data_IF_455098896891
#
_entry.id   IF_455098896891
#
_cell.length_a   1.000
_cell.length_b   1.000
_cell.length_c   1.000
_cell.angle_alpha   90.00
_cell.angle_beta   90.00
_cell.angle_gamma   90.00
#
_symmetry.space_group_name_H-M   'P 1'
#
loop_
_entity.id
_entity.type
_entity.pdbx_description
1 polymer ?
#
# COMPACT_ATOMS: atom_id res chain seq x y z
N UNK A 1 8.23 -19.92 20.49
CA UNK A 1 9.46 -19.89 20.16
C UNK A 1 9.41 -20.85 18.76
N UNK A 2 9.09 -21.53 18.18
CA UNK A 2 8.84 -22.46 17.32
C UNK A 2 8.38 -21.63 16.29
N UNK A 3 7.91 -20.62 15.75
CA UNK A 3 7.38 -20.22 14.83
C UNK A 3 8.44 -19.09 14.30
N UNK A 4 9.14 -18.52 14.61
CA UNK A 4 10.31 -17.86 14.16
C UNK A 4 11.33 -18.45 13.25
N UNK A 5 11.36 -19.65 13.44
CA UNK A 5 12.31 -20.53 12.39
C UNK A 5 11.99 -20.80 11.14
N UNK A 6 10.78 -20.56 10.84
CA UNK A 6 10.02 -20.65 9.51
C UNK A 6 10.61 -19.71 8.52
N UNK A 7 10.54 -18.59 8.95
CA UNK A 7 10.20 -17.27 8.05
C UNK A 7 12.01 -17.22 7.61
N UNK A 8 13.35 -17.79 8.34
CA UNK A 8 14.34 -17.45 8.06
C UNK A 8 15.00 -18.93 7.11
N UNK A 9 14.39 -19.48 7.13
CA UNK A 9 14.27 -21.07 6.44
C UNK A 9 13.88 -20.78 4.88
N UNK A 10 12.61 -19.85 4.72
CA UNK A 10 11.89 -19.27 3.76
C UNK A 10 13.23 -18.31 2.92
N UNK A 11 13.71 -18.02 3.15
CA UNK A 11 14.83 -16.95 2.78
C UNK A 11 16.17 -17.61 2.01
N UNK A 12 16.60 -18.89 3.09
CA UNK A 12 17.56 -19.37 3.02
C UNK A 12 17.85 -20.50 2.01
N UNK A 13 16.41 -21.04 1.08
CA UNK A 13 15.78 -21.71 0.59
C UNK A 13 16.18 -20.83 -1.36
N UNK A 14 15.78 -19.67 -1.08
CA UNK A 14 15.81 -19.09 -2.25
C UNK A 14 17.50 -18.69 -2.73
N UNK A 15 18.16 -19.15 -1.94
CA UNK A 15 20.08 -18.32 -2.15
C UNK A 15 20.66 -19.83 -2.35
N UNK A 16 20.40 -21.06 -2.31
CA UNK A 16 21.66 -21.98 -2.49
C UNK A 16 20.72 -23.07 -2.33
N UNK A 17 20.81 -24.08 -4.14
CA UNK A 17 20.88 -24.96 -4.81
C UNK A 17 19.92 -24.58 -6.18
N UNK A 18 20.19 -24.80 -7.12
CA UNK A 18 20.08 -25.18 -8.60
C UNK A 18 18.91 -26.51 -8.25
N UNK A 19 17.70 -26.63 -7.52
CA UNK A 19 16.99 -27.60 -7.60
C UNK A 19 15.34 -26.72 -8.38
N UNK A 20 15.63 -27.65 -9.17
CA UNK A 20 13.83 -27.87 -9.67
C UNK A 20 13.14 -28.06 -9.59
N UNK A 21 12.62 -27.06 -8.59
CA UNK A 21 11.41 -27.06 -7.61
C UNK A 21 10.30 -26.92 -8.45
N UNK A 22 9.42 -27.53 -8.92
CA UNK A 22 8.49 -27.55 -9.77
C UNK A 22 7.24 -25.83 -9.12
N UNK A 23 7.32 -25.26 -9.76
CA UNK A 23 6.50 -23.89 -10.29
C UNK A 23 5.41 -24.12 -9.14
N UNK A 24 4.63 -25.59 -9.27
CA UNK A 24 3.25 -25.85 -8.81
C UNK A 24 3.55 -25.90 -6.84
N UNK A 25 4.81 -26.95 -6.63
CA UNK A 25 5.04 -26.91 -4.89
C UNK A 25 5.36 -26.02 -4.60
N UNK A 26 6.20 -24.35 -5.19
CA UNK A 26 6.21 -23.84 -4.30
C UNK A 26 5.23 -22.61 -4.78
N UNK A 27 4.15 -22.50 -5.52
CA UNK A 27 2.87 -22.26 -5.49
C UNK A 27 1.92 -22.73 -4.50
N UNK A 28 1.64 -24.24 -4.26
CA UNK A 28 1.03 -24.24 -2.80
C UNK A 28 1.59 -24.22 -1.68
N UNK A 29 3.08 -24.41 -1.22
CA UNK A 29 3.65 -24.03 -0.01
C UNK A 29 3.43 -22.25 0.14
N UNK A 30 3.35 -21.45 -0.43
CA UNK A 30 3.15 -20.31 -0.41
C UNK A 30 1.70 -20.06 -0.23
N UNK A 31 1.04 -20.89 -1.08
CA UNK A 31 -0.67 -20.60 -0.43
C UNK A 31 -1.12 -21.38 0.96
N UNK A 32 -0.81 -22.43 1.20
CA UNK A 32 -0.61 -23.02 2.21
C UNK A 32 -0.08 -21.87 3.61
N UNK A 33 1.11 -21.50 3.47
CA UNK A 33 1.55 -20.61 4.16
C UNK A 33 0.76 -19.44 4.72
N UNK A 34 0.42 -19.02 3.72
CA UNK A 34 -0.53 -17.61 3.47
C UNK A 34 -1.84 -17.82 4.37
N UNK A 35 -2.17 -18.79 4.17
CA UNK A 35 -3.68 -19.42 4.23
C UNK A 35 -3.91 -20.05 5.69
N UNK A 36 -2.55 -20.46 6.47
CA UNK A 36 -2.41 -20.66 7.85
C UNK A 36 -2.25 -19.03 8.41
N UNK A 37 -1.36 -18.66 7.57
CA UNK A 37 -0.77 -17.13 8.62
C UNK A 37 -2.49 -16.34 8.43
N UNK A 38 -3.16 -16.03 7.32
CA UNK A 38 -4.12 -15.11 7.40
C UNK A 38 -5.05 -16.02 8.56
N UNK A 39 -5.26 -17.20 8.58
CA UNK A 39 -6.34 -17.64 9.74
C UNK A 39 -5.81 -17.00 11.40
N UNK A 40 -4.07 -17.89 11.79
CA UNK A 40 -3.64 -17.39 12.53
C UNK A 40 -3.82 -15.88 13.01
N UNK A 41 -3.99 -15.06 12.38
CA UNK A 41 -3.86 -13.32 12.37
C UNK A 41 -5.49 -12.82 12.56
N UNK A 42 -5.98 -13.51 11.70
CA UNK A 42 -7.61 -13.34 11.33
C UNK A 42 -8.13 -13.82 13.28
N UNK A 43 -7.67 -15.25 13.51
CA UNK A 43 -8.39 -15.32 14.74
C UNK A 43 -7.58 -14.65 16.14
N UNK A 44 -6.38 -14.57 16.30
CA UNK A 44 -6.08 -13.46 16.79
C UNK A 44 -6.12 -12.22 16.65
N UNK A 45 -6.57 -11.21 15.88
CA UNK A 45 -7.67 -10.32 15.73
C UNK A 45 -8.86 -9.99 16.22
N UNK A 46 -9.70 -10.81 15.54
CA UNK A 46 -10.99 -11.21 15.81
C UNK A 46 -11.29 -11.26 18.19
N UNK A 47 -10.11 -12.34 18.32
CA UNK A 47 -10.45 -12.72 19.81
C UNK A 47 -10.16 -11.27 21.00
N UNK A 48 -9.27 -10.08 19.86
CA UNK A 48 -8.25 -9.05 20.61
C UNK A 48 -8.88 -7.68 20.17
N UNK A 49 -9.20 -7.40 19.07
CA UNK A 49 -9.92 -6.45 18.02
C UNK A 49 -11.06 -6.96 17.55
N UNK A 50 -12.26 -7.16 18.13
CA UNK A 50 -13.65 -6.47 17.47
C UNK A 50 -14.08 -5.82 16.40
N UNK A 51 -13.29 -5.06 16.60
CA UNK A 51 -13.88 -3.84 15.11
C UNK A 51 -12.74 -3.59 14.15
N UNK A 52 -11.43 -4.30 14.37
CA UNK A 52 -10.47 -4.61 13.19
C UNK A 52 -11.37 -5.09 12.05
N UNK A 53 -10.71 -4.74 10.90
CA UNK A 53 -11.47 -5.20 9.46
C UNK A 53 -10.27 -5.19 8.51
N UNK A 54 -9.10 -4.62 8.67
CA UNK A 54 -8.36 -4.95 7.79
C UNK A 54 -6.51 -4.69 8.54
N UNK A 55 -5.76 -5.80 7.83
CA UNK A 55 -4.64 -5.80 8.80
C UNK A 55 -3.34 -6.03 7.64
N UNK A 56 -2.66 -5.12 7.11
CA UNK A 56 -1.35 -5.60 6.63
C UNK A 56 0.06 -5.63 6.90
N UNK A 57 0.96 -5.99 6.36
CA UNK A 57 2.23 -5.96 6.48
C UNK A 57 2.94 -5.74 5.12
N UNK A 58 3.69 -4.47 5.31
CA UNK A 58 4.35 -4.20 4.00
C UNK A 58 5.84 -4.38 3.62
N UNK A 59 6.47 -4.65 2.73
CA UNK A 59 7.88 -4.39 2.53
C UNK A 59 8.25 -3.75 1.48
N UNK A 60 8.83 -2.61 1.56
CA UNK A 60 9.00 -1.78 0.31
C UNK A 60 9.98 -2.04 -0.08
N UNK A 61 10.70 -1.62 -1.44
CA UNK A 61 12.20 -1.82 -1.68
C UNK A 61 12.52 -0.68 -2.57
N UNK A 62 13.26 0.24 -2.54
CA UNK A 62 13.52 1.49 -3.16
C UNK A 62 14.85 1.38 -3.41
N UNK A 63 15.28 2.09 -4.98
CA UNK A 63 16.84 1.54 -5.26
C UNK A 63 17.83 3.12 -4.76
N UNK A 64 18.82 2.94 -3.94
CA UNK A 64 19.93 3.76 -3.29
C UNK A 64 19.07 3.90 -1.97
N UNK A 65 18.13 3.21 -1.03
CA UNK A 65 17.54 3.49 0.13
C UNK A 65 17.93 1.61 0.60
N UNK A 66 17.31 1.88 1.77
CA UNK A 66 17.31 0.75 2.58
C UNK A 66 15.94 0.09 2.73
N UNK A 67 15.61 -1.20 2.40
CA UNK A 67 14.35 -1.67 2.66
C UNK A 67 13.30 -1.35 4.05
N UNK A 68 11.98 -0.94 3.52
CA UNK A 68 11.22 -0.32 4.41
C UNK A 68 10.17 -1.57 5.16
N UNK A 69 9.62 -1.29 6.12
CA UNK A 69 8.77 -2.27 6.56
C UNK A 69 7.45 -1.39 6.97
N UNK A 70 6.17 -1.88 7.30
CA UNK A 70 4.92 -1.30 7.85
C UNK A 70 4.14 -2.53 8.36
N UNK A 71 3.17 -1.90 9.01
CA UNK A 71 2.10 -2.93 9.56
C UNK A 71 0.96 -1.59 9.80
N UNK A 72 -0.40 -2.11 9.10
CA UNK A 72 -1.45 -1.26 9.22
C UNK A 72 -2.60 -2.14 9.33
N UNK A 73 -3.04 -1.32 10.57
CA UNK A 73 -4.73 -1.28 10.66
C UNK A 73 -5.69 -0.86 10.78
N UNK A 74 -6.80 -1.20 10.28
CA UNK A 74 -7.84 -0.47 9.81
C UNK A 74 -8.98 -1.07 10.27
N UNK A 75 -9.62 0.12 11.61
CA UNK A 75 -10.67 -0.14 12.58
C UNK A 75 -12.36 -0.03 12.27
N UNK A 76 -13.23 -0.11 12.30
CA UNK A 76 -14.41 0.11 12.54
C UNK A 76 -14.94 0.76 13.88
N UNK A 77 -14.97 2.13 13.51
CA UNK A 77 -15.48 2.52 15.02
C UNK A 77 -16.89 2.87 14.85
N UNK A 78 -17.76 3.21 14.04
CA UNK A 78 -18.88 3.66 14.20
C UNK A 78 -19.92 2.72 12.98
N UNK A 79 -20.52 2.46 12.07
CA UNK A 79 -21.29 2.33 11.17
C UNK A 79 -22.24 3.16 10.95
N UNK A 80 -22.40 4.13 9.90
CA UNK A 80 -23.31 4.61 9.81
C UNK A 80 -24.23 4.47 8.39
N UNK A 81 -25.09 5.22 8.30
CA UNK A 81 -26.00 4.82 6.83
C UNK A 81 -25.62 4.71 5.68
N UNK A 82 -25.35 3.62 4.93
CA UNK A 82 -24.60 3.67 3.47
C UNK A 82 -22.71 3.76 4.17
N UNK A 83 -22.21 3.74 5.22
CA UNK A 83 -21.00 3.88 5.01
C UNK A 83 -20.45 3.59 6.42
N UNK A 84 -19.21 4.15 6.79
CA UNK A 84 -18.08 3.97 8.31
C UNK A 84 -17.51 5.07 8.44
N UNK A 85 -17.25 5.33 9.61
CA UNK A 85 -16.16 5.95 10.82
C UNK A 85 -15.19 5.01 11.04
N UNK A 86 -14.26 5.08 10.86
CA UNK A 86 -12.71 4.15 10.96
C UNK A 86 -11.72 5.25 11.06
N UNK A 87 -10.78 4.30 12.36
CA UNK A 87 -9.59 4.45 12.48
C UNK A 87 -8.77 3.46 11.63
N UNK A 88 -7.61 4.37 10.82
CA UNK A 88 -6.36 3.76 10.56
C UNK A 88 -5.31 3.94 11.12
N UNK A 89 -4.14 3.04 11.54
CA UNK A 89 -3.16 3.35 12.59
C UNK A 89 -1.94 2.46 11.66
N UNK A 90 -0.72 2.82 11.22
CA UNK A 90 0.46 2.33 11.00
C UNK A 90 1.53 2.90 11.71
N UNK A 91 2.87 1.75 11.65
CA UNK A 91 3.89 1.81 12.04
C UNK A 91 5.18 1.70 10.47
N UNK A 92 5.69 2.25 10.28
CA UNK A 92 6.14 2.28 8.97
C UNK A 92 7.96 3.00 9.79
N UNK A 93 8.81 1.58 9.10
CA UNK A 93 10.62 2.23 9.39
C UNK A 93 10.66 2.84 7.74
N UNK A 94 11.74 3.84 7.54
CA UNK A 94 12.41 4.27 6.37
C UNK A 94 13.41 4.83 6.58
N UNK A 95 14.70 4.06 6.11
CA UNK A 95 16.31 4.86 5.73
C UNK A 95 16.43 4.91 7.47
N UNK A 96 16.49 4.38 8.41
CA UNK A 96 16.26 4.12 9.59
C UNK A 96 15.47 4.85 10.52
N UNK A 97 14.65 5.79 10.01
CA UNK A 97 13.80 6.52 10.97
C UNK A 97 12.51 5.52 10.74
N UNK A 98 11.47 6.02 12.23
CA UNK A 98 10.60 5.37 12.53
C UNK A 98 9.60 6.04 12.57
N UNK A 99 8.13 6.06 11.94
CA UNK A 99 7.86 6.43 12.21
C UNK A 99 5.68 5.89 11.90
N UNK A 100 5.08 6.66 13.42
CA UNK A 100 3.75 6.61 13.78
C UNK A 100 2.72 7.17 13.22
N UNK A 101 1.35 6.74 12.52
CA UNK A 101 0.68 7.19 11.53
C UNK A 101 -0.84 7.41 12.27
N UNK A 102 -1.46 7.85 12.98
CA UNK A 102 -2.87 8.01 13.49
C UNK A 102 -3.93 8.71 12.72
N UNK A 103 -5.01 7.64 11.91
CA UNK A 103 -5.96 8.68 11.56
C UNK A 103 -7.32 8.32 11.84
N UNK A 104 -8.23 9.32 11.81
CA UNK A 104 -9.55 9.25 11.16
C UNK A 104 -9.98 9.70 10.12
N UNK A 105 -11.34 8.86 9.51
CA UNK A 105 -12.20 8.68 8.41
C UNK A 105 -13.19 8.71 8.41
N UNK A 106 -14.19 9.26 7.45
CA UNK A 106 -15.58 8.50 7.09
C UNK A 106 -15.58 8.33 5.15
N UNK A 107 -16.34 7.51 5.27
CA UNK A 107 -16.82 7.16 4.32
C UNK A 107 -18.05 6.77 4.12
N UNK A 108 -18.75 6.64 2.78
CA UNK A 108 -20.04 6.91 2.36
C UNK A 108 -20.08 6.15 0.80
N UNK A 109 -21.12 5.18 0.71
CA UNK A 109 -21.12 4.92 -0.32
C UNK A 109 -22.32 5.43 -1.19
N UNK A 110 -22.29 5.18 -2.37
CA UNK A 110 -23.32 6.16 -3.21
C UNK A 110 -23.53 5.01 -4.57
N UNK A 111 -24.81 5.84 -5.44
CA UNK A 111 -25.11 4.95 -6.42
C UNK A 111 -25.20 3.55 -6.03
N UNK A 112 -26.13 3.15 -5.53
CA UNK A 112 -26.20 1.74 -4.87
C UNK A 112 -24.48 0.51 -5.01
N UNK A 113 -24.02 1.54 -3.57
CA UNK A 113 -22.59 0.93 -4.09
C UNK A 113 -21.48 0.90 -5.24
N UNK A 114 -22.08 1.87 -5.91
CA UNK A 114 -21.00 2.15 -7.05
C UNK A 114 -19.73 3.00 -7.04
N UNK A 115 -20.09 3.76 -5.96
CA UNK A 115 -19.19 5.27 -5.91
C UNK A 115 -18.88 4.62 -4.34
N UNK A 116 -17.96 5.19 -4.01
CA UNK A 116 -17.52 5.60 -2.59
C UNK A 116 -16.81 7.06 -2.56
N UNK A 117 -16.94 7.78 -1.54
CA UNK A 117 -16.36 8.50 -1.26
C UNK A 117 -15.73 9.08 0.48
N UNK A 118 -14.39 9.51 0.57
CA UNK A 118 -14.58 9.55 1.90
C UNK A 118 -13.53 10.87 2.08
N UNK A 119 -13.14 11.19 3.72
CA UNK A 119 -12.33 12.07 4.10
C UNK A 119 -11.71 11.96 4.83
N UNK A 120 -10.56 12.24 5.59
CA UNK A 120 -9.54 12.05 6.66
C UNK A 120 -8.54 12.65 7.25
N UNK A 121 -8.61 12.72 8.23
CA UNK A 121 -7.30 13.47 8.80
C UNK A 121 -6.37 12.33 9.46
N UNK A 122 -5.50 12.87 9.79
CA UNK A 122 -3.89 12.35 10.02
C UNK A 122 -3.05 13.18 10.89
N UNK A 123 -2.54 12.35 12.01
CA UNK A 123 -0.94 12.69 12.81
C UNK A 123 -0.27 11.86 12.86
N UNK A 124 0.87 11.96 12.27
CA UNK A 124 2.17 11.77 12.00
C UNK A 124 2.98 11.84 12.91
N UNK A 125 4.42 11.35 13.60
CA UNK A 125 5.12 11.42 14.28
C UNK A 125 5.75 10.47 14.20
N UNK A 126 7.44 11.00 13.83
CA UNK A 126 8.62 10.49 13.58
C UNK A 126 9.26 10.31 15.13
N UNK A 127 9.87 9.00 15.35
CA UNK A 127 10.20 8.77 17.15
C UNK A 127 11.69 9.45 17.05
N UNK A 128 12.91 9.23 15.64
CA UNK A 128 13.91 9.79 15.99
C UNK A 128 14.17 11.22 16.48
N UNK A 129 14.09 12.37 15.48
CA UNK A 129 14.08 13.37 15.96
C UNK A 129 12.68 14.53 15.65
N UNK A 130 11.98 13.69 16.20
CA UNK A 130 10.25 13.99 16.86
C UNK A 130 9.87 14.54 15.67
N UNK A 131 9.91 14.76 14.57
CA UNK A 131 9.60 15.39 13.18
C UNK A 131 8.02 14.82 13.65
N UNK A 132 6.82 16.02 13.18
CA UNK A 132 5.23 15.81 13.39
C UNK A 132 4.70 16.70 12.39
N UNK A 133 3.62 15.68 11.81
CA UNK A 133 3.04 16.56 10.85
C UNK A 133 1.65 16.10 10.68
N UNK A 134 0.75 16.84 10.44
CA UNK A 134 -0.64 16.84 10.34
C UNK A 134 -0.97 16.22 8.87
N UNK A 135 -2.14 15.61 8.51
CA UNK A 135 -2.45 15.40 7.01
C UNK A 135 -4.21 15.50 6.96
N UNK A 136 -4.54 15.89 6.17
CA UNK A 136 -6.27 15.88 5.60
C UNK A 136 -6.10 15.52 4.25
N UNK A 137 -7.28 14.52 3.80
CA UNK A 137 -7.04 13.82 2.72
C UNK A 137 -8.76 13.53 2.34
N UNK A 138 -8.55 13.56 0.68
CA UNK A 138 -10.12 13.42 0.27
C UNK A 138 -10.11 12.18 -0.58
N UNK A 139 -11.32 11.43 -0.53
CA UNK A 139 -11.40 10.16 -1.65
C UNK A 139 -12.97 9.95 -2.63
N UNK A 140 -12.05 10.08 -3.77
CA UNK A 140 -13.13 8.99 -4.85
C UNK A 140 -13.02 7.75 -5.25
N UNK A 141 -13.87 6.72 -5.22
CA UNK A 141 -13.73 5.36 -5.39
C UNK A 141 -14.56 4.67 -5.98
N UNK A 142 -14.06 3.83 -7.41
CA UNK A 142 -15.13 3.27 -8.26
C UNK A 142 -14.47 1.98 -8.06
N UNK A 143 -15.49 0.84 -9.35
CA UNK A 143 -14.52 -0.43 -9.31
C UNK A 143 -13.73 -0.30 -10.65
N UNK A 144 -13.73 1.31 -11.35
CA UNK A 144 -13.16 1.26 -12.60
C UNK A 144 -11.94 2.33 -12.14
N UNK A 145 -11.45 3.44 -11.40
CA UNK A 145 -10.60 4.54 -11.26
C UNK A 145 -10.74 4.56 -9.70
N UNK A 146 -10.11 4.93 -8.86
CA UNK A 146 -10.05 5.58 -7.64
C UNK A 146 -9.17 6.87 -7.54
N UNK A 147 -9.59 8.02 -7.44
CA UNK A 147 -8.82 9.16 -7.35
C UNK A 147 -8.58 9.77 -5.56
N UNK A 148 -7.62 9.93 -5.41
CA UNK A 148 -7.48 10.73 -4.05
C UNK A 148 -6.54 11.59 -3.84
N UNK A 149 -6.67 12.38 -2.77
CA UNK A 149 -5.82 14.06 -2.38
C UNK A 149 -5.44 13.90 -1.35
N UNK A 150 -4.68 14.32 -1.03
CA UNK A 150 -3.98 14.56 0.51
C UNK A 150 -2.63 16.00 0.71
N UNK A 151 -2.76 16.56 1.87
CA UNK A 151 -2.15 17.83 2.16
C UNK A 151 -1.73 17.15 3.67
N UNK A 152 -0.31 17.95 3.27
CA UNK A 152 0.43 17.76 4.50
C UNK A 152 0.59 19.24 5.33
N UNK A 153 0.87 19.15 6.79
CA UNK A 153 1.53 20.22 7.38
C UNK A 153 2.39 20.02 7.94
N UNK A 154 3.40 20.39 8.28
CA UNK A 154 4.46 19.94 9.22
C UNK A 154 3.96 20.83 10.67
N UNK A 155 4.25 20.16 11.54
CA UNK A 155 3.69 21.09 13.20
C UNK A 155 4.78 21.35 13.69
N UNK A 156 5.73 20.65 13.29
CA UNK A 156 7.37 20.56 14.34
C UNK A 156 8.49 21.73 13.70
N UNK A 157 8.92 22.15 14.13
CA UNK A 157 9.87 23.40 13.97
C UNK A 157 11.01 22.63 13.76
N UNK A 158 12.30 22.85 13.15
CA UNK A 158 13.82 22.83 12.62
C UNK A 158 14.01 22.16 13.96
N UNK A 159 14.70 20.86 13.61
CA UNK A 159 15.31 20.04 14.29
C UNK A 159 16.75 20.13 14.19
N UNK A 160 18.12 20.21 15.80
CA UNK A 160 18.94 20.51 15.32
C UNK A 160 19.57 18.96 15.43
N UNK A 161 20.81 18.41 14.66
CA UNK A 161 21.12 16.90 14.32
C UNK A 161 22.33 16.88 14.75
N UNK A 162 23.28 15.94 14.65
CA UNK A 162 24.87 16.27 15.15
C UNK A 162 25.37 16.78 13.84
N UNK A 163 24.65 16.68 12.64
CA UNK A 163 25.11 17.19 11.64
C UNK A 163 24.72 18.41 10.89
N UNK A 164 23.57 18.82 11.70
CA UNK A 164 23.32 20.16 11.06
C UNK A 164 21.92 20.35 11.75
N UNK A 165 21.02 20.69 10.76
CA UNK A 165 19.50 20.94 11.21
C UNK A 165 18.47 20.03 10.33
N UNK A 166 17.13 19.84 10.71
CA UNK A 166 16.60 18.98 9.89
C UNK A 166 14.89 20.11 10.25
N UNK A 167 14.23 19.92 8.91
CA UNK A 167 12.85 20.77 9.61
C UNK A 167 11.73 19.64 8.30
N UNK A 168 10.93 19.03 9.19
CA UNK A 168 9.82 18.56 8.10
C UNK A 168 8.83 19.62 7.11
N UNK A 169 8.30 19.04 6.00
CA UNK A 169 8.13 19.47 4.91
C UNK A 169 6.06 19.67 4.79
N UNK A 170 6.00 20.67 4.24
CA UNK A 170 4.38 21.12 3.85
C UNK A 170 4.62 20.22 2.17
N UNK A 171 3.37 19.90 2.16
CA UNK A 171 3.21 19.69 0.43
C UNK A 171 1.71 18.86 0.42
N UNK A 172 1.41 18.06 -0.76
CA UNK A 172 0.36 17.82 -1.25
C UNK A 172 1.28 16.58 -2.21
N UNK A 173 -0.10 15.70 -2.39
CA UNK A 173 -0.11 14.29 -3.41
C UNK A 173 -1.58 14.12 -3.60
N UNK A 174 -1.27 13.67 -5.08
CA UNK A 174 -2.74 13.21 -5.71
C UNK A 174 -2.64 12.11 -6.49
N UNK A 175 -2.97 10.70 -6.19
CA UNK A 175 -3.14 9.77 -7.31
C UNK A 175 -4.09 9.23 -7.72
N UNK A 176 -4.26 9.11 -9.03
CA UNK A 176 -5.27 8.15 -9.63
C UNK A 176 -4.88 6.62 -9.84
N UNK A 177 -5.21 6.21 -9.86
CA UNK A 177 -5.48 4.40 -9.96
C UNK A 177 -6.62 3.88 -11.31
N UNK A 178 -6.06 3.49 -12.13
CA UNK A 178 -7.04 3.02 -12.74
C UNK A 178 -7.53 0.99 -13.24
N UNK A 179 -8.23 0.93 -12.54
CA UNK A 179 -8.27 -0.58 -12.84
C UNK A 179 -8.66 -1.13 -13.97
N UNK A 180 -7.61 -1.97 -14.71
CA UNK A 180 -7.41 -3.10 -15.58
C UNK A 180 -8.55 -3.93 -15.63
N UNK A 181 -9.22 -3.96 -17.00
CA UNK A 181 -10.56 -4.61 -17.33
C UNK A 181 -10.07 -6.03 -17.32
N UNK A 182 -10.73 -7.13 -16.68
CA UNK A 182 -9.88 -8.64 -16.81
C UNK A 182 -10.77 -9.77 -15.49
N UNK A 183 -9.72 -10.90 -14.97
CA UNK A 183 -10.05 -11.69 -14.69
C UNK A 183 -9.27 -11.18 -13.09
N UNK A 184 -8.21 -10.83 -13.25
CA UNK A 184 -7.13 -10.17 -12.23
C UNK A 184 -7.60 -8.71 -11.88
N UNK A 185 -7.38 -8.67 -10.39
CA UNK A 185 -7.36 -7.41 -9.63
C UNK A 185 -5.83 -6.90 -9.62
N UNK A 186 -5.82 -6.32 -10.99
CA UNK A 186 -4.33 -5.67 -11.61
C UNK A 186 -4.83 -3.99 -11.70
N UNK A 187 -4.13 -3.22 -10.93
CA UNK A 187 -4.03 -1.56 -11.24
C UNK A 187 -3.21 -0.57 -11.75
N UNK A 188 -2.96 0.06 -12.66
CA UNK A 188 -2.25 1.25 -13.17
C UNK A 188 -2.21 2.50 -12.37
N UNK A 189 -1.27 2.98 -11.83
CA UNK A 189 -1.44 4.05 -11.27
C UNK A 189 -0.50 4.92 -11.08
N UNK A 190 -0.84 6.94 -10.94
CA UNK A 190 0.44 7.85 -11.88
C UNK A 190 0.08 8.61 -9.88
N UNK A 191 0.93 9.16 -9.41
CA UNK A 191 0.84 9.58 -8.23
C UNK A 191 1.58 10.88 -8.36
N UNK A 192 0.96 11.93 -8.42
CA UNK A 192 1.74 13.38 -8.52
C UNK A 192 1.99 13.95 -7.14
N UNK A 193 3.23 14.42 -6.47
CA UNK A 193 3.38 15.16 -5.55
C UNK A 193 4.42 16.23 -5.79
N UNK A 194 4.00 17.18 -4.43
CA UNK A 194 5.08 18.54 -4.46
C UNK A 194 5.19 18.36 -3.01
N UNK A 195 6.31 18.72 -2.54
CA UNK A 195 6.69 19.43 -1.04
C UNK A 195 7.61 20.57 -1.03
N UNK A 196 6.79 21.90 -0.10
CA UNK A 196 8.21 23.09 0.05
C UNK A 196 9.58 22.74 1.11
N UNK A 197 10.05 23.41 0.13
CA UNK A 197 11.41 23.60 0.62
C UNK A 197 12.12 24.66 0.85
N UNK A 198 11.77 24.76 2.59
CA UNK A 198 11.94 26.37 2.99
C UNK A 198 13.59 26.40 3.34
N UNK A 199 14.12 25.41 3.56
CA UNK A 199 15.95 25.49 3.52
C UNK A 199 16.82 26.71 2.53
N UNK A 200 16.37 26.58 1.33
CA UNK A 200 17.34 27.62 0.10
C UNK A 200 17.01 28.67 -0.19
N UNK A 201 16.00 29.44 1.05
CA UNK A 201 15.07 30.40 -0.09
C UNK A 201 15.09 30.89 -1.44
N UNK A 202 15.25 30.22 -2.24
CA UNK A 202 15.38 29.32 -3.67
C UNK A 202 13.89 28.80 -3.53
N UNK A 203 13.42 28.77 -4.67
CA UNK A 203 11.87 28.47 -5.40
C UNK A 203 11.98 27.00 -5.40
N UNK A 204 12.65 26.18 -5.04
CA UNK A 204 13.15 24.87 -5.24
C UNK A 204 11.93 23.76 -4.27
N UNK A 205 10.90 23.92 -4.91
CA UNK A 205 10.00 22.68 -4.35
C UNK A 205 10.31 21.54 -4.92
N UNK A 206 10.47 20.73 -4.08
CA UNK A 206 10.48 18.98 -4.57
C UNK A 206 9.31 18.50 -5.09
N UNK A 207 9.32 18.24 -6.20
CA UNK A 207 8.33 17.82 -7.21
C UNK A 207 8.27 16.76 -8.04
N UNK A 208 7.54 16.26 -8.09
CA UNK A 208 7.61 14.53 -8.58
C UNK A 208 6.56 14.02 -8.76
N UNK A 209 6.58 12.53 -9.85
CA UNK A 209 5.65 11.62 -9.96
C UNK A 209 5.91 10.59 -10.06
N UNK A 210 5.23 9.59 -9.25
CA UNK A 210 5.12 8.17 -9.44
C UNK A 210 4.30 7.76 -10.17
N UNK A 211 4.60 6.66 -11.25
CA UNK A 211 3.96 5.70 -12.13
C UNK A 211 4.14 4.46 -11.80
N UNK A 212 3.04 3.17 -11.78
CA UNK A 212 3.63 2.14 -11.28
C UNK A 212 2.08 1.15 -11.36
N UNK A 213 2.42 0.08 -11.20
CA UNK A 213 0.85 -1.35 -11.20
C UNK A 213 0.91 -1.76 -10.06
N UNK A 214 -0.06 -2.42 -9.36
CA UNK A 214 -0.43 -3.36 -8.31
C UNK A 214 -1.15 -4.61 -8.74
N UNK A 215 -0.97 -5.33 -8.54
CA UNK A 215 -1.73 -6.99 -8.58
C UNK A 215 -1.97 -7.75 -7.72
N UNK A 216 -3.36 -7.85 -7.19
CA UNK A 216 -3.83 -8.73 -6.10
C UNK A 216 -3.57 -10.09 -6.40
N UNK A 217 -2.67 -11.07 -5.65
CA UNK A 217 -2.23 -12.45 -5.95
C UNK A 217 -3.15 -13.50 -4.45
N UNK A 218 -3.48 -13.61 -4.31
CA UNK A 218 -4.66 -13.84 -3.03
C UNK A 218 -4.40 -13.31 -2.09
N UNK A 219 -3.37 -13.19 -0.15
CA UNK A 219 -3.47 -12.51 0.39
C UNK A 219 -2.40 -11.43 -0.17
N UNK A 220 -1.46 -11.40 -0.99
CA UNK A 220 -0.57 -10.69 -1.57
C UNK A 220 -1.08 -9.60 -2.54
N UNK A 221 -0.37 -8.49 -2.35
CA UNK A 221 -0.40 -7.49 -3.10
C UNK A 221 1.24 -6.85 -3.73
N UNK A 222 0.94 -7.27 -4.85
CA UNK A 222 2.95 -6.82 -5.46
C UNK A 222 2.68 -5.60 -6.04
N UNK A 223 3.39 -4.42 -5.83
CA UNK A 223 3.72 -3.10 -6.56
C UNK A 223 4.68 -3.14 -6.97
N UNK A 224 4.82 -2.20 -8.34
CA UNK A 224 6.41 -2.00 -8.65
C UNK A 224 6.11 -0.73 -9.61
N UNK A 225 7.09 0.13 -9.47
CA UNK A 225 7.08 1.61 -10.69
C UNK A 225 8.42 2.42 -10.72
N UNK A 226 8.12 3.03 -11.37
CA UNK A 226 9.14 4.43 -10.96
C UNK A 226 8.97 5.61 -10.75
N UNK A 227 10.04 6.31 -9.75
CA UNK A 227 9.67 7.76 -8.85
C UNK A 227 10.85 8.52 -10.05
N UNK A 228 10.17 9.35 -10.54
CA UNK A 228 10.65 10.68 -11.29
C UNK A 228 10.76 12.04 -10.65
N UNK A 229 11.45 12.93 -10.11
CA UNK A 229 11.62 14.20 -9.60
C UNK A 229 12.78 14.58 -9.95
N UNK A 230 12.42 16.32 -9.56
CA UNK A 230 13.43 17.66 -9.71
C UNK A 230 14.60 17.93 -9.06
N UNK A 231 14.89 16.29 -7.83
CA UNK A 231 16.20 16.58 -7.03
C UNK A 231 17.16 15.35 -7.55
N UNK A 232 16.61 14.93 -8.99
CA UNK A 232 17.71 13.38 -9.17
C UNK A 232 17.90 12.29 -8.23
N UNK A 233 16.42 11.93 -7.52
CA UNK A 233 16.20 10.96 -6.75
C UNK A 233 15.49 9.67 -7.80
N UNK A 234 15.45 9.79 -9.08
CA UNK A 234 14.80 8.51 -9.91
C UNK A 234 15.45 7.41 -9.30
N UNK A 235 13.96 6.50 -9.22
CA UNK A 235 14.08 5.12 -8.74
C UNK A 235 13.10 3.96 -9.36
N UNK A 236 13.65 3.20 -9.54
CA UNK A 236 13.10 2.21 -8.89
C UNK A 236 12.40 1.73 -7.92
N UNK A 237 11.22 1.11 -7.37
CA UNK A 237 10.64 0.83 -6.71
C UNK A 237 9.54 -0.27 -6.73
N UNK A 238 9.43 -0.84 -5.61
CA UNK A 238 8.80 -2.43 -5.42
C UNK A 238 8.25 -2.52 -3.56
N UNK A 239 6.71 -3.14 -3.80
CA UNK A 239 6.23 -3.55 -2.74
C UNK A 239 6.03 -4.95 -2.60
N UNK A 240 5.61 -5.54 -1.68
CA UNK A 240 5.29 -6.83 -1.33
C UNK A 240 4.10 -7.02 -0.09
N UNK A 241 2.88 -6.93 -0.05
CA UNK A 241 2.26 -6.42 1.07
C UNK A 241 1.32 -7.95 1.23
N UNK A 242 1.33 -8.50 2.36
CA UNK A 242 0.64 -9.22 3.06
C UNK A 242 -0.78 -8.92 4.05
N UNK A 243 -1.78 -8.96 3.15
CA UNK A 243 -2.84 -8.56 3.96
C UNK A 243 -4.40 -9.73 4.37
N UNK A 244 -4.43 -9.23 5.24
CA UNK A 244 -5.43 -10.12 6.30
C UNK A 244 -6.50 -9.02 6.57
N UNK A 245 -7.93 -9.90 5.40
CA UNK A 245 -9.12 -9.40 5.88
C UNK A 245 -9.52 -9.42 6.77
N UNK A 246 -10.62 -8.63 8.13
CA UNK A 246 -10.97 -9.37 8.74
C UNK A 246 -12.66 -8.56 8.49
N UNK A 247 -13.94 -9.41 8.81
CA UNK A 247 -15.22 -9.76 8.92
C UNK A 247 -16.21 -10.49 8.08
N UNK A 248 -16.77 -10.66 8.21
CA UNK A 248 -18.00 -11.48 7.85
C UNK A 248 -18.64 -12.09 6.45
N UNK A 249 -18.19 -10.33 5.78
CA UNK A 249 -19.04 -10.53 4.33
C UNK A 249 -18.23 -9.78 3.45
N UNK A 250 -16.40 -10.14 3.68
CA UNK A 250 -15.72 -10.01 2.54
C UNK A 250 -15.58 -11.24 1.85
N UNK A 251 -16.35 -11.75 1.22
CA UNK A 251 -15.86 -12.72 0.18
C UNK A 251 -15.05 -12.17 -0.96
N UNK A 252 -13.87 -11.91 -0.82
CA UNK A 252 -13.05 -11.33 -1.73
C UNK A 252 -13.04 -12.94 -3.06
N UNK A 253 -13.51 -12.57 -4.02
CA UNK A 253 -12.83 -13.29 -4.98
C UNK A 253 -11.50 -12.94 -4.97
N UNK A 254 -10.78 -13.01 -4.26
CA UNK A 254 -9.45 -13.44 -4.77
C UNK A 254 -9.12 -14.91 -5.20
N UNK A 255 -9.35 -14.84 -6.40
CA UNK A 255 -8.17 -15.65 -6.92
C UNK A 255 -7.25 -16.68 -6.64
N UNK A 256 -7.08 -17.86 -6.07
CA UNK A 256 -6.04 -18.02 -5.57
C UNK A 256 -5.15 -18.72 -6.47
N UNK A 257 -4.01 -18.48 -6.31
CA UNK A 257 -2.56 -18.72 -7.01
C UNK A 257 -2.80 -20.72 -7.52
N UNK A 258 -3.78 -20.90 -7.30
CA UNK A 258 -4.51 -22.51 -7.45
C UNK A 258 -5.08 -22.61 -9.07
N UNK A 259 -5.69 -21.30 -9.66
CA UNK A 259 -6.13 -21.22 -10.49
C UNK A 259 -5.01 -20.95 -12.03
N UNK A 260 -4.31 -20.98 -11.41
CA UNK A 260 -2.98 -20.20 -12.43
C UNK A 260 -2.50 -22.26 -13.30
N UNK A 261 -3.66 -22.69 -13.91
CA UNK A 261 -3.29 -23.76 -14.14
C UNK A 261 -2.21 -23.54 -15.70
N UNK A 262 -0.84 -24.31 -15.93
CA UNK A 262 -0.02 -24.25 -16.90
C UNK A 262 -0.72 -24.25 -18.28
N UNK A 263 -0.24 -23.34 -18.57
CA UNK A 263 -1.50 -23.09 -20.42
C UNK A 263 -0.66 -24.22 -21.12
N UNK A 264 0.48 -24.81 -21.12
CA UNK A 264 1.07 -25.55 -21.48
C UNK A 264 0.71 -27.25 -22.06
N UNK A 265 -0.27 -27.30 -20.90
CA UNK A 265 -0.15 -28.70 -20.83
C UNK A 265 -1.74 -29.48 -21.98
N UNK A 266 -2.76 -28.65 -22.51
CA UNK A 266 -3.41 -29.33 -23.02
C UNK A 266 -3.76 -28.73 -24.63
N UNK A 267 -4.19 -29.09 -25.82
CA UNK A 267 -4.30 -27.88 -27.43
C UNK A 267 -5.87 -27.67 -27.07
N UNK A 268 -6.53 -28.59 -26.17
CA UNK A 268 -7.72 -28.58 -26.24
C UNK A 268 -8.28 -27.36 -25.43
N UNK A 269 -7.41 -26.75 -24.30
CA UNK A 269 -7.70 -25.87 -23.25
C UNK A 269 -7.37 -24.38 -23.72
N UNK A 270 -6.47 -24.52 -24.66
CA UNK A 270 -6.24 -23.15 -26.08
C UNK A 270 -7.53 -22.72 -26.05
N UNK A 271 -8.23 -23.23 -26.99
CA UNK A 271 -9.66 -22.88 -28.17
C UNK A 271 -10.86 -22.80 -26.55
N UNK A 272 -10.33 -23.06 -25.14
CA UNK A 272 -11.62 -23.09 -24.15
C UNK A 272 -10.72 -21.51 -23.72
N UNK A 273 -9.96 -21.55 -23.21
CA UNK A 273 -9.52 -20.54 -22.56
C UNK A 273 -10.09 -18.96 -23.29
N UNK A 274 -9.66 -19.12 -24.91
CA UNK A 274 -10.30 -17.96 -26.15
C UNK A 274 -11.44 -17.66 -25.81
N UNK A 275 -12.23 -18.48 -25.82
CA UNK A 275 -13.74 -18.52 -26.01
C UNK A 275 -14.22 -17.85 -24.25
N UNK A 276 -13.64 -18.57 -23.18
CA UNK A 276 -13.85 -18.14 -21.77
C UNK A 276 -13.41 -17.22 -21.57
N UNK A 277 -12.47 -16.38 -22.06
CA UNK A 277 -11.63 -14.93 -21.57
C UNK A 277 -12.45 -14.10 -22.60
N UNK A 278 -12.98 -14.35 -23.60
CA UNK A 278 -13.77 -13.46 -24.63
C UNK A 278 -15.36 -13.20 -23.78
N UNK A 279 -15.74 -14.70 -23.03
CA UNK A 279 -17.28 -14.45 -22.27
C UNK A 279 -17.39 -13.60 -20.67
N UNK A 280 -16.30 -13.65 -20.34
CA UNK A 280 -15.95 -12.81 -19.01
C UNK A 280 -14.84 -11.79 -18.93
N UNK A 281 -14.62 -11.24 -20.00
CA UNK A 281 -14.07 -10.02 -20.33
C UNK A 281 -14.59 -8.94 -19.03
N UNK A 282 -14.32 -8.12 -18.11
CA UNK A 282 -14.94 -7.26 -17.58
C UNK A 282 -14.84 -6.36 -19.00
N UNK A 283 -16.49 -5.58 -19.05
CA UNK A 283 -16.62 -4.62 -20.08
C UNK A 283 -15.54 -2.96 -19.58
N UNK A 284 -14.57 -2.77 -20.13
CA UNK A 284 -14.33 -1.42 -19.86
C UNK A 284 -14.97 -0.50 -19.36
N UNK A 285 -14.96 0.00 -18.27
CA UNK A 285 -16.04 1.37 -17.71
C UNK A 285 -17.26 0.59 -17.00
N UNK A 286 -17.49 -0.78 -16.87
CA UNK A 286 -18.52 -1.18 -16.12
C UNK A 286 -18.72 -0.86 -14.69
N UNK A 287 -19.43 -0.01 -13.89
CA UNK A 287 -19.48 0.14 -12.57
C UNK A 287 -20.15 -0.69 -11.76
N UNK A 288 -19.48 -1.57 -10.52
CA UNK A 288 -19.87 -2.50 -9.70
C UNK A 288 -19.87 -1.98 -8.32
N UNK A 289 -20.65 -2.61 -7.67
CA UNK A 289 -20.37 -2.81 -6.42
C UNK A 289 -18.81 -2.28 -5.59
N UNK A 290 -18.95 -1.43 -4.77
CA UNK A 290 -17.20 -1.48 -4.18
C UNK A 290 -17.61 -1.27 -2.76
N UNK A 291 -18.82 -1.83 -2.02
CA UNK A 291 -18.44 -1.92 -0.71
C UNK A 291 -17.84 -3.01 -0.01
N UNK A 292 -16.62 -3.77 -0.81
CA UNK A 292 -15.96 -4.59 -0.08
C UNK A 292 -14.44 -3.36 0.20
N UNK A 293 -14.67 -2.24 -0.47
CA UNK A 293 -13.43 -1.42 -0.30
C UNK A 293 -14.05 -0.31 0.99
N UNK A 294 -15.01 -0.23 1.31
CA UNK A 294 -15.01 0.56 2.92
C UNK A 294 -13.92 0.52 3.67
N UNK A 295 -13.50 -0.58 3.58
CA UNK A 295 -12.30 -0.64 4.45
C UNK A 295 -10.59 -1.00 3.85
N UNK A 296 -10.45 -0.35 2.63
CA UNK A 296 -9.24 -0.37 2.58
C UNK A 296 -8.43 0.51 2.83
N UNK A 297 -6.99 0.35 3.11
CA UNK A 297 -6.54 1.73 3.79
C UNK A 297 -6.45 2.77 2.89
N UNK A 298 -6.56 3.89 3.57
CA UNK A 298 -6.09 5.15 2.87
C UNK A 298 -5.11 5.84 2.48
N UNK A 299 -4.70 6.00 0.96
CA UNK A 299 -3.75 5.95 0.40
C UNK A 299 -2.81 6.87 0.40
N UNK A 300 -1.89 7.18 1.28
CA UNK A 300 -1.33 8.64 1.31
C UNK A 300 0.34 9.10 1.54
N UNK A 301 1.17 9.55 1.30
CA UNK A 301 2.51 9.59 1.79
C UNK A 301 2.16 9.12 3.71
N UNK A 302 2.89 7.83 4.19
CA UNK A 302 3.31 7.68 5.50
C UNK A 302 4.32 8.33 6.28
N UNK A 303 5.57 8.60 5.14
CA UNK A 303 6.88 8.84 5.59
C UNK A 303 6.44 10.52 5.96
N UNK A 304 7.61 10.94 6.88
CA UNK A 304 7.72 12.26 6.80
C UNK A 304 8.91 12.84 5.91
N UNK A 305 8.46 13.67 5.10
CA UNK A 305 9.44 14.38 4.10
C UNK A 305 10.30 15.28 5.14
N UNK A 306 11.74 15.28 4.99
CA UNK A 306 12.22 16.68 5.57
C UNK A 306 13.62 17.17 4.60
N UNK A 307 13.60 18.23 5.10
CA UNK A 307 15.11 18.81 4.77
C UNK A 307 16.10 18.75 5.89
N UNK A 308 17.03 17.85 5.15
CA UNK A 308 18.67 18.00 5.92
C UNK A 308 19.39 19.13 5.58
N UNK A 309 19.25 20.21 5.88
CA UNK A 309 20.84 21.18 5.90
C UNK A 309 22.00 21.02 7.02
N UNK A 310 23.00 20.18 6.44
CA UNK A 310 24.48 19.83 6.52
C UNK A 310 25.30 21.01 6.47
N UNK A 311 26.73 21.19 6.86
CA UNK A 311 27.67 21.90 6.51
C UNK A 311 28.33 21.43 5.20
N UNK A 312 28.03 20.07 4.69
CA UNK A 312 28.68 19.64 3.55
C UNK A 312 27.32 20.20 1.98
N UNK A 313 26.39 20.78 3.11
CA UNK A 313 25.16 20.93 1.90
C UNK A 313 23.37 20.65 2.13
N UNK A 314 22.41 21.26 1.41
CA UNK A 314 21.25 21.04 1.40
C UNK A 314 20.83 19.50 0.91
N UNK A 315 19.79 19.04 2.00
CA UNK A 315 19.56 17.13 1.28
C UNK A 315 18.10 16.87 1.47
N UNK A 316 17.26 16.79 0.62
CA UNK A 316 15.56 16.34 1.27
C UNK A 316 16.06 14.44 1.44
N UNK A 317 15.11 14.27 2.17
CA UNK A 317 14.82 12.78 1.96
C UNK A 317 13.56 12.66 2.36
N UNK A 318 13.13 11.34 2.58
CA UNK A 318 12.19 10.55 2.66
C UNK A 318 11.72 9.95 1.06
N UNK A 319 12.11 10.24 -0.06
CA UNK A 319 11.42 10.06 -1.07
C UNK A 319 11.97 8.09 -1.20
#
# INVERSE_FOLDING_TARGET
>A
MKNLFISTALIYMISSHSVSVSAELVKNKINEFSNETALAISNFAKNNFENMKYLDFDIQVQEKLKPSFSIMSVTELLKIDSGTIFNQTSLNTHDDDETINIGFGVRKLLNDNKFLIGSNLFYDQQFDEGHKRTGAGVEAISSVFDLRGNYYNAISGSKNTNDGSERALDGWDTQLDYHLPGKRDVNVFANLFEFENPATGSTHEVKGTKIGANASLGNFIIESGYLDDNQNNDAFFGSIKFVVVLGDKIKKDYYALSEIKDPTSDKKMKDSYQLASLKNKRKAFEYRSVEDKLYIPVKRENKIRVVKISKSGVKVSGF
#
